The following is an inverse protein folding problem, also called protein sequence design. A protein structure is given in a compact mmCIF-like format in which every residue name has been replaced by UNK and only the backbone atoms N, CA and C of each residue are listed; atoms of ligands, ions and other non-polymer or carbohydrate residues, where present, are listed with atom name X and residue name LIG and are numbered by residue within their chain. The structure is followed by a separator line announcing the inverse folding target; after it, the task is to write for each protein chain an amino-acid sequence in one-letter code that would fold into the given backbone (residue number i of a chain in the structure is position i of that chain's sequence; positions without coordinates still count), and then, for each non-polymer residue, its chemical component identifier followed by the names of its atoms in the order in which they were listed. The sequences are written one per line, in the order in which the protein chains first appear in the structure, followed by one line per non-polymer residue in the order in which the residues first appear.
data_IF_850870842508
#
_entry.id   IF_850870842508
#
_cell.length_a   1.000
_cell.length_b   1.000
_cell.length_c   1.000
_cell.angle_alpha   90.00
_cell.angle_beta   90.00
_cell.angle_gamma   90.00
#
_symmetry.space_group_name_H-M   'P 1'
#
loop_
_entity.id
_entity.type
_entity.pdbx_description
1 polymer ?
#
# COMPACT_ATOMS: atom_id res chain seq x y z
N UNK A 1 -3.14 8.13 16.67
CA UNK A 1 -1.78 8.13 15.55
C UNK A 1 -1.41 6.77 15.25
N UNK A 2 -1.79 5.73 14.32
CA UNK A 2 -1.44 4.50 14.05
C UNK A 2 0.21 4.56 13.75
N UNK A 3 1.19 3.95 14.95
CA UNK A 3 2.16 3.84 14.92
C UNK A 3 2.48 2.83 13.77
N UNK A 4 2.63 2.78 12.04
CA UNK A 4 3.21 1.70 11.18
C UNK A 4 4.76 1.42 11.37
N UNK A 5 5.10 2.39 11.39
CA UNK A 5 6.89 2.75 11.48
C UNK A 5 7.43 1.57 13.06
N UNK A 6 6.40 1.47 13.86
CA UNK A 6 6.93 0.77 15.36
C UNK A 6 7.06 -0.70 14.48
N UNK A 7 6.02 -0.92 13.91
CA UNK A 7 5.75 -2.34 13.18
C UNK A 7 6.31 -3.15 12.09
N UNK A 8 7.20 -2.10 11.61
CA UNK A 8 8.09 -1.52 10.59
C UNK A 8 8.93 -2.73 10.72
N UNK A 9 9.98 -1.68 11.86
CA UNK A 9 11.39 -2.42 12.29
C UNK A 9 11.22 -3.76 13.11
N UNK A 10 10.10 -4.59 13.40
CA UNK A 10 10.45 -5.84 13.63
C UNK A 10 10.74 -6.98 12.31
N UNK A 11 10.08 -6.13 11.04
CA UNK A 11 10.08 -7.10 10.07
C UNK A 11 11.40 -7.34 9.35
N UNK A 12 11.39 -8.47 8.38
CA UNK A 12 12.78 -8.83 7.74
C UNK A 12 12.63 -7.85 6.50
N UNK A 13 14.04 -7.17 5.61
CA UNK A 13 14.19 -6.50 4.87
C UNK A 13 13.30 -7.07 3.51
N UNK A 14 13.51 -8.59 3.65
CA UNK A 14 12.43 -8.88 2.48
C UNK A 14 11.21 -8.91 2.76
N UNK A 15 10.76 -8.91 3.94
CA UNK A 15 8.87 -8.67 4.30
C UNK A 15 8.73 -7.35 3.72
N UNK A 16 9.39 -6.18 4.37
CA UNK A 16 9.19 -4.88 3.88
C UNK A 16 9.25 -4.24 2.39
N UNK A 17 10.46 -5.23 1.83
CA UNK A 17 10.11 -5.47 -0.06
C UNK A 17 8.89 -5.70 -0.40
N UNK A 18 8.18 -6.69 0.05
CA UNK A 18 7.08 -7.20 -0.33
C UNK A 18 5.44 -6.74 0.21
N UNK A 19 5.75 -5.87 1.32
CA UNK A 19 4.96 -4.91 1.59
C UNK A 19 4.70 -3.51 0.47
N UNK A 20 5.88 -3.19 0.02
CA UNK A 20 6.01 -1.84 -0.79
C UNK A 20 5.71 -2.67 -2.44
N UNK A 21 5.93 -3.58 -2.82
CA UNK A 21 5.39 -4.27 -3.94
C UNK A 21 4.22 -4.46 -4.09
N UNK A 22 3.40 -4.66 -2.76
CA UNK A 22 1.79 -5.22 -2.44
C UNK A 22 1.37 -3.81 -2.81
N UNK A 23 1.57 -2.67 -2.03
CA UNK A 23 1.11 -1.86 -2.40
C UNK A 23 1.10 -0.85 -3.67
N UNK A 24 2.32 -1.12 -4.07
CA UNK A 24 2.79 -0.35 -5.73
C UNK A 24 1.49 -0.97 -6.10
N UNK A 25 1.25 -2.57 -6.70
CA UNK A 25 0.35 -2.92 -6.92
C UNK A 25 -1.15 -2.37 -6.92
N UNK A 26 -1.47 -2.01 -5.49
CA UNK A 26 -2.60 -1.38 -5.30
C UNK A 26 -2.84 -0.52 -5.34
N UNK A 27 -1.51 0.70 -5.28
CA UNK A 27 -2.22 1.79 -6.45
C UNK A 27 -2.47 1.74 -7.76
N UNK A 28 -1.17 0.87 -8.52
CA UNK A 28 -1.42 0.85 -9.86
C UNK A 28 -3.42 0.59 -9.88
N UNK A 29 -3.91 -0.71 -9.39
CA UNK A 29 -4.69 -1.12 -9.70
C UNK A 29 -6.07 -0.31 -9.46
N UNK A 30 -5.83 0.48 -8.25
CA UNK A 30 -6.89 1.78 -8.33
C UNK A 30 -6.95 2.81 -8.71
N UNK A 31 -5.77 3.16 -9.52
CA UNK A 31 -5.70 4.37 -10.64
C UNK A 31 -6.63 3.42 -12.35
N UNK A 32 -6.27 2.03 -12.01
CA UNK A 32 -6.74 1.81 -13.49
C UNK A 32 -8.06 1.41 -13.40
N UNK A 33 -8.94 1.80 -11.99
CA UNK A 33 -10.71 1.24 -12.28
C UNK A 33 -10.96 2.96 -11.84
N UNK A 34 -12.14 3.04 -12.91
CA UNK A 34 -13.41 3.80 -12.68
C UNK A 34 -13.90 4.21 -11.36
N UNK A 35 -14.75 5.20 -10.90
CA UNK A 35 -15.71 5.43 -9.92
C UNK A 35 -16.58 4.04 -9.87
N UNK A 36 -17.31 3.90 -11.36
CA UNK A 36 -18.07 2.68 -11.23
C UNK A 36 -18.00 1.42 -11.29
N UNK A 37 -16.53 0.71 -11.59
CA UNK A 37 -15.90 -0.56 -11.30
C UNK A 37 -15.37 -0.67 -10.00
N UNK A 38 -15.05 0.30 -8.90
CA UNK A 38 -14.86 0.49 -8.10
C UNK A 38 -16.24 0.45 -7.20
N UNK A 39 -16.94 0.73 -7.37
CA UNK A 39 -18.40 0.92 -6.58
C UNK A 39 -18.69 -0.87 -7.17
N UNK A 40 -18.35 -1.28 -8.41
CA UNK A 40 -18.86 -2.74 -8.65
C UNK A 40 -17.94 -3.65 -7.79
N UNK A 41 -16.80 -3.38 -7.50
CA UNK A 41 -15.60 -4.21 -7.05
C UNK A 41 -16.68 -4.10 -5.23
N UNK A 42 -16.36 -3.22 -4.69
CA UNK A 42 -17.36 -3.67 -3.42
C UNK A 42 -18.52 -4.22 -3.19
N UNK A 43 -19.05 -4.10 -3.75
CA UNK A 43 -20.55 -4.41 -4.49
C UNK A 43 -20.72 -6.10 -4.28
N UNK A 44 -19.54 -6.69 -4.76
CA UNK A 44 -19.26 -8.13 -5.32
C UNK A 44 -18.68 -8.90 -4.12
N UNK A 45 -18.70 -8.41 -3.16
CA UNK A 45 -17.98 -8.62 -1.74
C UNK A 45 -16.56 -9.54 -2.09
N UNK A 46 -15.83 -9.95 -3.06
CA UNK A 46 -15.30 -11.27 -3.19
C UNK A 46 -14.22 -11.20 -4.66
N UNK A 47 -12.44 -11.69 -4.14
CA UNK A 47 -12.38 -11.97 -5.29
C UNK A 47 -11.28 -11.43 -5.86
N UNK A 48 -11.66 -9.94 -6.48
CA UNK A 48 -10.67 -8.94 -6.96
C UNK A 48 -10.27 -8.11 -5.56
N UNK A 49 -9.18 -8.34 -5.36
CA UNK A 49 -8.93 -7.56 -3.85
C UNK A 49 -8.58 -5.68 -4.42
N UNK A 50 -9.69 -5.17 -4.10
CA UNK A 50 -9.80 -3.74 -4.38
C UNK A 50 -9.36 -3.35 -3.00
N UNK A 51 -8.03 -2.98 -2.83
CA UNK A 51 -7.27 -2.46 -1.74
C UNK A 51 -7.88 -1.17 -1.49
N UNK A 52 -9.21 -0.16 -1.95
CA UNK A 52 -9.35 0.39 -1.94
C UNK A 52 -8.53 2.01 -1.38
N UNK A 53 -7.26 2.14 -2.13
CA UNK A 53 -6.25 3.25 -1.75
C UNK A 53 -6.59 4.79 -1.48
N UNK A 54 -7.60 5.00 -2.24
CA UNK A 54 -8.49 6.21 -1.83
C UNK A 54 -9.62 5.73 -0.72
N UNK A 55 -10.12 5.00 -0.64
CA UNK A 55 -11.35 4.81 0.60
C UNK A 55 -10.79 4.82 1.84
N UNK A 56 -9.50 4.48 2.03
CA UNK A 56 -8.71 4.18 3.44
C UNK A 56 -7.50 5.25 3.67
N UNK A 57 -7.52 6.21 4.31
CA UNK A 57 -7.36 7.54 4.43
C UNK A 57 -6.34 7.52 4.73
N UNK A 58 -5.75 5.85 6.19
CA UNK A 58 -4.49 5.95 6.33
C UNK A 58 -3.72 5.50 5.37
N UNK A 59 -4.03 5.11 4.06
CA UNK A 59 -3.21 4.27 2.95
C UNK A 59 -1.50 5.36 2.72
N UNK A 60 -1.83 6.63 2.74
CA UNK A 60 -0.76 7.47 2.30
C UNK A 60 -0.08 7.23 3.02
N UNK A 61 -0.36 7.64 4.15
CA UNK A 61 0.12 7.67 5.76
C UNK A 61 1.16 5.93 6.17
N UNK A 62 0.79 5.02 5.09
CA UNK A 62 1.09 3.65 5.95
C UNK A 62 2.29 3.38 4.34
N UNK A 63 2.02 3.85 3.45
CA UNK A 63 3.12 4.24 2.40
C UNK A 63 4.10 5.01 3.03
N UNK A 64 3.78 5.87 3.70
CA UNK A 64 5.13 7.41 3.91
C UNK A 64 5.98 6.42 4.90
N UNK A 65 5.80 5.63 5.79
CA UNK A 65 6.17 5.25 7.06
C UNK A 65 6.40 3.53 6.42
N UNK A 66 5.97 3.28 5.30
CA UNK A 66 7.61 1.90 4.72
C UNK A 66 8.05 2.52 3.96
N UNK A 67 8.32 3.57 3.32
CA UNK A 67 9.69 3.98 2.10
C UNK A 67 10.18 4.39 3.22
N UNK A 68 10.01 5.38 4.61
CA UNK A 68 10.92 6.39 5.23
C UNK A 68 11.55 4.43 5.78
N UNK A 69 11.14 3.36 6.57
CA UNK A 69 12.25 1.99 6.72
C UNK A 69 13.05 1.87 5.67
N UNK A 70 12.32 1.40 4.89
CA UNK A 70 13.07 0.91 3.91
C UNK A 70 14.42 1.95 3.31
N UNK A 71 14.50 3.57 3.25
CA UNK A 71 15.41 4.50 3.02
C UNK A 71 16.35 4.52 4.48
N UNK A 72 15.66 4.39 5.50
CA UNK A 72 16.61 4.05 6.89
C UNK A 72 17.64 2.97 6.49
N UNK A 73 17.30 1.81 5.88
CA UNK A 73 17.62 0.53 6.17
C UNK A 73 18.79 0.34 4.40
N UNK A 74 18.61 1.88 3.74
CA UNK A 74 18.86 1.63 2.33
C UNK A 74 18.71 0.43 1.78
N UNK A 75 17.47 -0.23 1.42
CA UNK A 75 16.65 -0.75 0.91
C UNK A 75 16.56 -0.13 -0.60
N UNK A 76 16.63 -1.09 -1.68
CA UNK A 76 16.45 -0.12 -3.12
C UNK A 76 15.05 -0.76 -3.46
N UNK A 77 14.09 0.68 -3.67
CA UNK A 77 12.64 0.76 -3.96
C UNK A 77 12.14 2.44 -4.79
N UNK A 78 11.68 1.89 -5.63
CA UNK A 78 11.28 3.38 -6.52
C UNK A 78 10.02 3.59 -5.42
N UNK A 79 10.00 5.00 -5.28
CA UNK A 79 9.01 5.36 -4.75
C UNK A 79 7.64 5.35 -5.33
N UNK A 80 6.15 4.97 -4.96
CA UNK A 80 5.36 4.95 -5.12
C UNK A 80 3.96 6.04 -5.23
N UNK A 81 4.18 6.75 -6.66
CA UNK A 81 3.30 7.86 -6.81
C UNK A 81 2.06 7.65 -6.17
N UNK A 82 1.25 8.20 -5.01
CA UNK A 82 0.14 8.03 -4.44
C UNK A 82 -1.00 8.93 -5.19
#
# INVERSE_FOLDING_TARGET
MSNFIDKFKDFSDKTLTKFHESATNAYESDRGLTSTEKEAAQQFGNRYAYYGTDYFSDWPVYVDELEAELSKRKINFTPIAK
#
